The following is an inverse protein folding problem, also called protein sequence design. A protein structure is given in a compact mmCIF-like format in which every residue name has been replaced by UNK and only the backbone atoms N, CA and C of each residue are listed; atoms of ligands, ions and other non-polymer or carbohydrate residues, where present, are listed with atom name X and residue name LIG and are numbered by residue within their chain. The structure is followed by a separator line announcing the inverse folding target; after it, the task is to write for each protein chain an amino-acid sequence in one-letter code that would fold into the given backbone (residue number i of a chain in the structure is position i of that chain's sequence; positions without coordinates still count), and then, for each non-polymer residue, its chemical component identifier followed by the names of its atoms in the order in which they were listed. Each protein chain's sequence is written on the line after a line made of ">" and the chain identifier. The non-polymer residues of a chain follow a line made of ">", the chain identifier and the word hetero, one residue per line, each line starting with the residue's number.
data_IF_848023535858
#
_entry.id   IF_848023535858
#
_cell.length_a   1.000
_cell.length_b   1.000
_cell.length_c   1.000
_cell.angle_alpha   90.00
_cell.angle_beta   90.00
_cell.angle_gamma   90.00
#
_symmetry.space_group_name_H-M   'P 1'
#
loop_
_entity.id
_entity.type
_entity.pdbx_description
1 polymer ?
#
# COMPACT_ATOMS: atom_id res chain seq x y z
N UNK A 1 22.88 -5.17 -15.40
CA UNK A 1 22.72 -3.55 -16.11
C UNK A 1 21.26 -4.11 -16.13
N UNK A 2 20.44 -3.19 -15.76
CA UNK A 2 18.68 -3.38 -15.68
C UNK A 2 18.21 -3.38 -16.76
N UNK A 3 17.83 -4.35 -17.18
CA UNK A 3 16.93 -4.47 -18.70
C UNK A 3 16.09 -3.35 -18.66
N UNK A 4 16.51 -2.22 -19.39
CA UNK A 4 15.13 -1.50 -20.07
C UNK A 4 14.79 -1.30 -21.36
N UNK A 5 13.07 -1.17 -21.64
CA UNK A 5 13.01 -0.52 -22.86
C UNK A 5 12.32 0.61 -23.21
N UNK A 6 13.02 1.30 -24.61
CA UNK A 6 12.64 3.10 -24.88
C UNK A 6 11.24 2.72 -25.31
N UNK A 7 10.19 3.73 -24.50
CA UNK A 7 9.10 3.89 -25.24
C UNK A 7 8.02 4.58 -25.15
N UNK A 8 8.40 5.30 -26.28
CA UNK A 8 7.59 6.44 -26.47
C UNK A 8 6.63 6.84 -26.04
N UNK A 9 6.31 7.52 -25.39
CA UNK A 9 4.97 8.28 -24.72
C UNK A 9 4.47 10.08 -25.18
N UNK A 10 3.47 9.81 -25.32
CA UNK A 10 3.09 11.48 -25.89
C UNK A 10 2.49 12.31 -24.60
N UNK A 11 3.34 13.28 -24.30
CA UNK A 11 2.66 14.28 -23.05
C UNK A 11 2.14 15.56 -23.30
N UNK A 12 0.92 16.20 -23.03
CA UNK A 12 0.40 17.54 -22.98
C UNK A 12 1.87 18.40 -22.38
N UNK A 13 1.81 19.45 -23.45
CA UNK A 13 2.40 20.73 -23.30
C UNK A 13 2.48 21.43 -22.08
N UNK A 14 1.18 21.85 -21.37
CA UNK A 14 0.68 22.07 -19.72
C UNK A 14 1.41 21.03 -19.11
N UNK A 15 1.25 19.85 -19.29
CA UNK A 15 1.81 18.93 -17.91
C UNK A 15 3.44 18.75 -17.97
N UNK A 16 4.43 18.81 -19.29
CA UNK A 16 6.10 19.08 -19.37
C UNK A 16 6.19 20.53 -19.30
N UNK A 17 5.60 21.65 -19.02
CA UNK A 17 6.12 22.53 -18.80
C UNK A 17 5.60 22.76 -17.13
N UNK A 18 5.03 22.27 -16.41
CA UNK A 18 4.44 22.07 -15.27
C UNK A 18 6.01 21.20 -14.61
N UNK A 19 6.16 20.30 -15.61
CA UNK A 19 7.25 18.96 -14.99
C UNK A 19 8.14 19.88 -14.74
N UNK A 20 8.63 20.44 -15.83
CA UNK A 20 9.88 21.30 -15.79
C UNK A 20 9.96 22.43 -14.79
N UNK A 21 9.27 22.80 -14.49
CA UNK A 21 9.22 24.05 -13.13
C UNK A 21 9.56 23.34 -12.24
N UNK A 22 8.62 22.46 -11.62
CA UNK A 22 8.68 21.69 -10.24
C UNK A 22 9.75 20.88 -10.36
N UNK A 23 10.29 19.74 -11.16
CA UNK A 23 11.11 18.33 -11.15
C UNK A 23 12.47 18.95 -11.76
N UNK A 24 12.52 19.81 -12.79
CA UNK A 24 13.34 20.02 -13.18
C UNK A 24 13.81 18.94 -14.44
N UNK A 25 14.42 19.39 -15.50
CA UNK A 25 14.55 18.47 -16.98
C UNK A 25 15.65 17.40 -16.65
N UNK A 26 16.49 16.94 -15.43
CA UNK A 26 17.32 15.99 -15.71
C UNK A 26 16.28 14.89 -14.63
N UNK A 27 15.26 15.10 -13.84
CA UNK A 27 15.00 14.23 -13.00
C UNK A 27 13.76 13.85 -13.86
N UNK A 28 13.30 14.25 -14.38
CA UNK A 28 11.80 14.26 -15.70
C UNK A 28 11.54 12.42 -15.45
N UNK A 29 12.34 11.87 -16.14
CA UNK A 29 12.73 10.16 -16.20
C UNK A 29 12.44 9.53 -14.83
N UNK A 30 12.93 9.71 -13.86
CA UNK A 30 13.10 9.49 -12.41
C UNK A 30 11.73 9.34 -11.77
N UNK A 31 10.88 10.75 -11.82
CA UNK A 31 9.89 11.14 -11.46
C UNK A 31 8.69 10.55 -12.28
N UNK A 32 8.71 10.27 -13.41
CA UNK A 32 7.63 9.60 -13.96
C UNK A 32 7.91 8.20 -13.91
N UNK A 33 9.09 8.06 -13.43
CA UNK A 33 9.44 6.21 -13.35
C UNK A 33 9.06 5.92 -11.92
N UNK A 34 8.72 6.70 -10.84
CA UNK A 34 8.82 6.72 -9.30
C UNK A 34 6.84 6.82 -9.26
N UNK A 35 6.59 7.61 -9.94
CA UNK A 35 4.77 8.25 -9.96
C UNK A 35 4.34 6.77 -10.44
N UNK A 36 4.34 6.10 -11.58
CA UNK A 36 3.92 5.01 -12.47
C UNK A 36 4.36 4.01 -11.32
N UNK A 37 5.53 3.72 -10.78
CA UNK A 37 5.39 2.49 -9.86
C UNK A 37 4.44 2.68 -8.69
N UNK A 38 4.15 4.19 -8.22
CA UNK A 38 3.35 4.44 -7.36
C UNK A 38 1.86 3.92 -7.70
N UNK A 39 1.64 4.91 -8.79
CA UNK A 39 0.05 4.43 -9.42
C UNK A 39 -0.32 2.47 -9.54
N UNK A 40 0.69 2.11 -10.16
CA UNK A 40 0.70 0.81 -10.88
C UNK A 40 0.98 -0.31 -9.54
N UNK A 41 1.36 0.35 -8.31
CA UNK A 41 0.70 -0.27 -7.28
C UNK A 41 -0.64 -0.60 -6.03
N UNK A 42 -0.97 1.29 -6.44
CA UNK A 42 -2.67 1.29 -6.10
C UNK A 42 -3.36 0.30 -6.68
N UNK A 43 -2.96 0.55 -8.20
CA UNK A 43 -3.91 -0.39 -9.06
C UNK A 43 -3.96 -1.80 -8.45
N UNK A 44 -2.74 -2.59 -8.66
CA UNK A 44 -2.85 -3.99 -7.97
C UNK A 44 -3.44 -3.90 -6.70
N UNK A 45 -3.10 -3.31 -5.73
CA UNK A 45 -3.67 -3.14 -4.33
C UNK A 45 -5.57 -3.80 -4.46
N UNK A 46 -5.72 -2.15 -5.49
CA UNK A 46 -7.89 -2.32 -5.46
C UNK A 46 -7.65 -3.61 -6.02
N UNK A 47 -7.16 -4.24 -7.04
CA UNK A 47 -7.65 -5.16 -7.93
C UNK A 47 -7.63 -6.69 -6.54
N UNK A 48 -6.23 -6.49 -5.90
CA UNK A 48 -5.99 -7.90 -4.60
C UNK A 48 -7.28 -7.77 -3.81
N UNK A 49 -7.77 -6.53 -3.01
CA UNK A 49 -8.68 -6.22 -2.08
C UNK A 49 -10.08 -6.42 -2.93
N UNK A 50 -10.52 -6.33 -4.30
CA UNK A 50 -11.43 -6.82 -4.78
C UNK A 50 -11.31 -8.19 -4.82
N UNK A 51 -10.29 -9.00 -5.65
CA UNK A 51 -10.37 -10.34 -5.15
C UNK A 51 -10.72 -11.02 -4.02
N UNK A 52 -10.21 -10.18 -3.13
CA UNK A 52 -10.24 -10.83 -1.54
C UNK A 52 -11.72 -10.48 -0.96
N UNK A 53 -12.14 -9.93 -1.45
CA UNK A 53 -13.66 -9.30 -0.68
C UNK A 53 -14.48 -10.72 -0.76
N UNK A 54 -14.89 -10.69 0.94
CA UNK A 54 -15.59 -12.27 1.35
C UNK A 54 -14.82 -12.94 1.68
N UNK A 55 -13.44 -12.86 2.10
CA UNK A 55 -12.47 -13.94 2.44
C UNK A 55 -12.80 -14.27 4.00
N UNK A 56 -13.04 -13.53 4.93
CA UNK A 56 -13.22 -13.43 5.73
C UNK A 56 -14.65 -13.75 6.35
N UNK A 57 -14.91 -15.27 6.22
CA UNK A 57 -16.45 -15.54 6.28
C UNK A 57 -16.72 -15.60 7.91
N UNK A 58 -17.49 -15.34 8.74
CA UNK A 58 -17.83 -15.71 10.21
C UNK A 58 -17.54 -17.17 10.30
N UNK A 59 -18.10 -17.82 9.53
CA UNK A 59 -17.76 -19.52 10.17
C UNK A 59 -16.31 -19.77 10.11
N UNK A 60 -15.47 -19.31 9.29
CA UNK A 60 -13.94 -19.55 9.09
C UNK A 60 -12.89 -18.40 10.22
N UNK A 61 -13.51 -17.82 10.12
CA UNK A 61 -13.56 -16.45 11.25
C UNK A 61 -14.49 -15.56 12.07
N UNK A 62 -14.61 -16.29 13.27
CA UNK A 62 -15.93 -15.69 13.94
C UNK A 62 -15.15 -14.87 14.81
N UNK A 63 -14.25 -14.41 14.66
CA UNK A 63 -13.35 -12.54 15.48
C UNK A 63 -13.77 -11.86 14.41
N UNK A 64 -14.38 -12.01 13.58
CA UNK A 64 -14.33 -10.96 12.41
C UNK A 64 -16.28 -11.10 11.80
N UNK A 65 -16.73 -11.75 12.71
CA UNK A 65 -18.36 -11.58 12.38
C UNK A 65 -19.05 -10.12 12.87
N UNK A 66 -18.64 -9.85 13.73
CA UNK A 66 -19.49 -8.19 13.60
C UNK A 66 -18.33 -7.21 14.73
N UNK A 67 -18.77 -5.77 15.09
CA UNK A 67 -17.81 -4.82 15.85
C UNK A 67 -17.46 -5.32 16.68
N UNK A 68 -17.90 -5.92 17.74
CA UNK A 68 -17.58 -6.60 19.08
C UNK A 68 -16.79 -7.14 18.95
N UNK A 69 -17.23 -8.63 18.24
CA UNK A 69 -16.12 -9.58 18.37
C UNK A 69 -14.51 -8.91 17.74
N UNK A 70 -14.64 -7.94 16.32
CA UNK A 70 -13.37 -7.55 16.17
C UNK A 70 -12.73 -6.67 17.11
N UNK A 71 -13.71 -6.27 17.85
CA UNK A 71 -12.86 -5.51 18.84
C UNK A 71 -12.41 -5.99 19.88
N UNK A 72 -12.92 -7.25 20.67
CA UNK A 72 -12.36 -8.25 21.15
C UNK A 72 -11.33 -8.96 21.20
N UNK A 73 -11.61 -8.74 19.79
CA UNK A 73 -9.74 -9.93 19.39
C UNK A 73 -8.57 -8.71 19.03
N UNK A 74 -8.64 -7.14 19.28
CA UNK A 74 -7.96 -6.26 18.91
C UNK A 74 -7.50 -6.83 20.64
N UNK A 75 -8.08 -6.33 21.18
CA UNK A 75 -8.07 -6.25 22.91
C UNK A 75 -6.98 -7.44 23.39
N UNK A 76 -7.51 -8.60 22.73
CA UNK A 76 -6.80 -9.55 23.28
C UNK A 76 -5.46 -9.44 22.25
N UNK A 77 -5.15 -9.28 21.42
CA UNK A 77 -3.71 -9.25 20.90
C UNK A 77 -3.08 -8.19 21.62
N UNK A 78 -3.56 -6.82 21.83
CA UNK A 78 -2.81 -5.82 22.65
C UNK A 78 -2.30 -6.60 23.76
N UNK A 79 -3.09 -7.07 24.63
CA UNK A 79 -3.27 -7.92 25.94
C UNK A 79 -1.68 -8.85 25.93
N UNK A 80 -1.95 -9.44 24.94
CA UNK A 80 -0.75 -10.57 24.63
C UNK A 80 0.41 -9.96 24.29
N UNK A 81 0.31 -8.97 23.33
CA UNK A 81 1.53 -8.24 22.95
C UNK A 81 2.06 -7.55 24.16
N UNK A 82 1.29 -6.89 25.07
CA UNK A 82 1.78 -6.05 26.21
C UNK A 82 2.20 -7.30 27.28
N UNK A 83 1.75 -8.23 27.90
CA UNK A 83 2.51 -9.26 28.37
C UNK A 83 3.92 -9.45 28.01
N UNK A 84 4.20 -9.76 26.55
CA UNK A 84 5.00 -10.32 26.36
C UNK A 84 6.14 -9.40 26.00
N UNK A 85 5.96 -7.74 26.11
CA UNK A 85 6.71 -7.12 26.03
C UNK A 85 6.94 -7.00 27.82
N UNK A 86 6.45 -7.18 28.51
CA UNK A 86 6.49 -7.19 30.17
C UNK A 86 8.19 -7.95 30.32
N UNK A 87 7.39 -9.62 29.64
CA UNK A 87 8.36 -10.70 30.14
C UNK A 87 9.59 -10.58 29.41
N UNK A 88 9.97 -9.67 28.03
CA UNK A 88 11.24 -9.27 27.58
C UNK A 88 11.96 -8.49 28.02
N UNK A 89 11.48 -7.61 28.54
CA UNK A 89 11.82 -6.25 29.44
C UNK A 89 11.59 -5.63 30.42
N UNK A 90 11.00 -6.51 31.30
CA UNK A 90 10.84 -6.66 32.37
C UNK A 90 10.67 -4.91 33.37
N UNK A 91 9.48 -4.38 32.57
CA UNK A 91 9.22 -2.93 33.57
C UNK A 91 7.86 -3.16 33.44
#
# INVERSE_FOLDING_TARGET
>A
MENTKLTPIRFPLDLLSDLDKHVGERQKSKFIIEATKKELLKLKQKKALQSASGIFKDRDYPEFADAEDVSSWVRKIRDETEARRREIFGE
#
